data_IF_719587045855
#
_entry.id   IF_719587045855
#
_cell.length_a   1.000
_cell.length_b   1.000
_cell.length_c   1.000
_cell.angle_alpha   90.00
_cell.angle_beta   90.00
_cell.angle_gamma   90.00
#
_symmetry.space_group_name_H-M   'P 1'
#
loop_
_entity.id
_entity.type
_entity.pdbx_description
1 polymer ?
#
# COMPACT_ATOMS: atom_id res chain seq x y z
N UNK A 1 4.84 -11.67 3.77
CA UNK A 1 5.54 -11.20 2.61
C UNK A 1 7.09 -12.10 2.33
N UNK A 2 7.52 -11.81 3.47
CA UNK A 2 8.91 -12.44 3.92
C UNK A 2 8.79 -13.83 3.81
N UNK A 3 8.30 -14.49 4.85
CA UNK A 3 7.54 -16.03 4.98
C UNK A 3 7.13 -16.51 3.84
N UNK A 4 5.79 -15.87 3.78
CA UNK A 4 4.71 -17.05 2.86
C UNK A 4 4.51 -16.14 1.46
N UNK A 5 5.21 -16.60 0.28
CA UNK A 5 4.93 -16.56 -0.88
C UNK A 5 3.83 -15.47 -1.44
N UNK A 6 2.75 -16.74 -0.92
CA UNK A 6 1.21 -15.99 -1.51
C UNK A 6 1.63 -14.25 -1.55
N UNK A 7 1.82 -13.71 -0.28
CA UNK A 7 1.72 -12.09 0.03
C UNK A 7 2.49 -11.27 -1.11
N UNK A 8 3.29 -11.79 -2.36
CA UNK A 8 4.26 -11.69 -3.14
C UNK A 8 3.33 -11.93 -4.30
N UNK A 9 2.25 -12.25 -4.52
CA UNK A 9 1.38 -12.39 -5.37
C UNK A 9 0.95 -10.73 -5.67
N UNK A 10 0.40 -10.60 -6.95
CA UNK A 10 -0.25 -9.20 -6.82
C UNK A 10 -1.67 -9.38 -5.68
N UNK A 11 -2.78 -10.54 -6.09
CA UNK A 11 -3.36 -10.67 -4.74
C UNK A 11 -3.09 -10.82 -3.98
N UNK A 12 -2.12 -11.55 -3.37
CA UNK A 12 -1.64 -11.49 -1.87
C UNK A 12 -1.33 -10.46 -1.80
N UNK A 13 -0.63 -9.55 -2.26
CA UNK A 13 0.15 -7.93 -1.20
C UNK A 13 -1.29 -7.25 -1.32
N UNK A 14 -2.29 -7.24 -2.30
CA UNK A 14 -3.85 -6.43 -1.90
C UNK A 14 -4.11 -7.06 -0.51
N UNK A 15 -4.41 -8.60 -0.95
CA UNK A 15 -5.19 -9.37 0.60
C UNK A 15 -4.15 -8.97 2.21
N UNK A 16 -2.75 -8.53 1.62
CA UNK A 16 -2.03 -8.17 2.91
C UNK A 16 -2.30 -6.86 3.36
N UNK A 17 -2.53 -5.66 2.64
CA UNK A 17 -3.09 -4.37 3.06
C UNK A 17 -4.38 -4.74 3.39
N UNK A 18 -5.10 -5.24 2.89
CA UNK A 18 -6.81 -5.29 3.50
C UNK A 18 -6.60 -5.88 5.01
N UNK A 19 -6.32 -6.89 4.73
CA UNK A 19 -6.06 -7.36 6.21
C UNK A 19 -5.32 -7.03 7.04
N UNK A 20 -3.88 -6.51 6.85
CA UNK A 20 -3.20 -6.41 8.28
C UNK A 20 -3.38 -4.41 8.16
N UNK A 21 -3.71 -3.54 7.25
CA UNK A 21 -3.81 -2.47 7.56
C UNK A 21 -5.44 -1.75 7.56
N UNK A 22 -6.02 -2.31 6.62
CA UNK A 22 -7.31 -1.88 6.88
C UNK A 22 -8.42 -2.36 7.72
N UNK A 23 -8.38 -3.54 7.61
CA UNK A 23 -9.28 -4.39 8.67
C UNK A 23 -9.10 -4.14 10.21
N UNK A 24 -7.55 -4.39 10.36
CA UNK A 24 -6.93 -4.31 11.48
C UNK A 24 -7.01 -2.62 11.91
N UNK A 25 -7.27 -2.18 11.65
CA UNK A 25 -7.52 -0.35 11.98
C UNK A 25 -7.01 0.70 11.74
N UNK A 26 -5.69 0.18 10.76
CA UNK A 26 -4.85 1.52 10.65
C UNK A 26 -5.65 2.78 10.32
N UNK A 27 -5.43 3.79 11.36
CA UNK A 27 -6.19 4.92 11.06
C UNK A 27 -5.60 6.24 9.94
N UNK A 28 -6.17 5.74 8.71
CA UNK A 28 -5.17 6.43 7.25
C UNK A 28 -5.90 7.77 7.69
N UNK A 29 -7.19 8.31 8.13
CA UNK A 29 -7.40 9.40 7.95
C UNK A 29 -6.28 10.68 9.13
N UNK A 30 -6.40 10.08 10.14
CA UNK A 30 -5.55 10.66 11.44
C UNK A 30 -4.05 10.73 10.92
N UNK A 31 -3.51 10.11 10.23
CA UNK A 31 -2.09 9.63 10.11
C UNK A 31 -2.13 10.11 8.56
N UNK A 32 -2.48 10.55 7.58
CA UNK A 32 -2.52 11.40 6.64
C UNK A 32 -2.90 12.72 6.96
N UNK A 33 -3.86 13.17 7.47
CA UNK A 33 -4.33 14.36 7.54
C UNK A 33 -5.18 14.65 6.53
N UNK A 34 -6.11 13.82 6.26
CA UNK A 34 -6.96 13.80 4.69
C UNK A 34 -8.32 14.52 5.16
N UNK A 35 -8.51 14.93 6.52
CA UNK A 35 -9.60 15.63 7.08
C UNK A 35 -9.08 16.51 8.20
N UNK A 36 -8.98 18.02 7.90
CA UNK A 36 -8.60 19.09 9.07
C UNK A 36 -9.57 18.67 9.97
N UNK A 37 -9.11 18.34 10.71
CA UNK A 37 -9.47 18.50 12.63
C UNK A 37 -9.78 19.95 13.07
N UNK A 38 -10.45 20.07 13.13
CA UNK A 38 -11.36 21.70 13.13
C UNK A 38 -10.72 21.67 15.18
N UNK A 39 -10.99 20.39 15.58
CA UNK A 39 -10.75 20.34 17.25
C UNK A 39 -9.11 20.46 17.49
N UNK A 40 -8.54 21.05 18.95
CA UNK A 40 -7.52 21.61 18.66
C UNK A 40 -6.61 19.95 19.40
N UNK A 41 -7.23 18.77 19.14
CA UNK A 41 -6.40 17.69 18.93
C UNK A 41 -5.16 17.74 18.39
N UNK A 42 -4.26 16.74 18.94
CA UNK A 42 -3.01 17.24 18.54
C UNK A 42 -2.48 16.50 17.47
N UNK A 43 -2.05 17.06 16.19
CA UNK A 43 -0.94 16.55 15.22
C UNK A 43 -0.76 15.33 15.26
N UNK A 44 -1.68 14.37 14.51
CA UNK A 44 -0.81 12.58 14.91
C UNK A 44 -0.68 12.15 13.61
N UNK A 45 -0.12 13.30 12.60
CA UNK A 45 0.28 12.63 10.97
C UNK A 45 1.62 12.50 11.12
N UNK A 46 1.80 10.81 10.37
CA UNK A 46 2.77 10.09 10.20
C UNK A 46 2.89 9.29 9.21
N UNK A 47 4.11 9.09 8.99
CA UNK A 47 4.32 8.68 6.72
C UNK A 47 4.33 7.07 7.31
N UNK A 48 3.64 6.79 8.25
CA UNK A 48 3.17 5.16 8.51
C UNK A 48 3.51 4.23 7.50
N UNK A 49 2.49 4.26 6.61
CA UNK A 49 1.72 3.75 5.88
C UNK A 49 2.84 3.93 4.43
N UNK A 50 3.44 4.91 3.95
CA UNK A 50 5.06 5.04 3.50
C UNK A 50 6.05 4.68 3.63
N UNK A 51 6.63 4.13 5.08
CA UNK A 51 7.52 3.98 5.30
C UNK A 51 6.95 2.38 5.13
N UNK A 52 5.97 1.73 5.20
CA UNK A 52 5.71 0.46 5.07
C UNK A 52 6.25 0.06 3.21
N UNK A 53 5.64 1.23 2.66
CA UNK A 53 5.72 0.75 1.07
C UNK A 53 7.38 1.11 0.82
N UNK A 54 7.73 1.86 1.40
CA UNK A 54 8.92 1.93 1.21
C UNK A 54 10.27 0.72 1.58
N UNK A 55 9.52 0.05 3.06
CA UNK A 55 10.32 -1.42 3.00
C UNK A 55 9.64 -2.30 2.06
N UNK A 56 8.53 -2.26 1.44
CA UNK A 56 8.32 -3.17 0.23
C UNK A 56 9.55 -3.12 -1.03
N UNK A 57 9.45 -1.57 -1.62
CA UNK A 57 10.09 -1.26 -2.66
C UNK A 57 11.39 -1.77 -2.15
N UNK A 58 11.96 -1.81 -0.93
CA UNK A 58 13.29 -2.54 -0.57
C UNK A 58 13.75 -3.53 -1.42
N UNK A 59 12.34 -4.49 -0.73
CA UNK A 59 12.75 -6.26 -0.93
C UNK A 59 12.12 -6.52 -2.57
N UNK A 60 11.91 -5.63 -3.41
CA UNK A 60 11.26 -5.31 -4.93
C UNK A 60 12.45 -5.62 -5.45
N UNK A 61 13.49 -4.39 -5.10
CA UNK A 61 14.72 -4.06 -5.26
C UNK A 61 16.17 -4.98 -5.41
N UNK A 62 15.89 -5.65 -4.16
CA UNK A 62 17.24 -6.82 -3.70
C UNK A 62 16.70 -8.03 -4.29
N UNK A 63 15.46 -8.19 -4.75
CA UNK A 63 14.63 -9.49 -5.29
C UNK A 63 14.11 -9.08 -6.32
N UNK A 64 14.78 -8.65 -7.56
CA UNK A 64 13.86 -7.84 -8.65
C UNK A 64 12.96 -9.33 -9.43
N UNK A 65 12.86 -10.65 -9.36
CA UNK A 65 12.23 -11.53 -9.94
C UNK A 65 11.17 -12.44 -8.77
N UNK A 66 11.23 -11.91 -7.35
CA UNK A 66 10.55 -12.90 -6.61
C UNK A 66 8.62 -12.08 -5.97
N UNK A 67 8.55 -10.82 -6.83
CA UNK A 67 7.48 -10.49 -6.25
C UNK A 67 6.44 -10.57 -7.94
N UNK A 68 5.01 -10.67 -8.01
CA UNK A 68 4.32 -10.62 -8.88
C UNK A 68 3.90 -9.41 -9.32
N UNK A 69 3.99 -8.35 -8.78
CA UNK A 69 4.16 -6.97 -9.01
C UNK A 69 4.87 -6.14 -8.80
N UNK A 70 5.25 -5.14 -9.27
CA UNK A 70 6.30 -4.13 -10.07
C UNK A 70 6.50 -2.50 -8.89
N UNK A 71 7.61 -1.84 -9.21
CA UNK A 71 7.70 -0.93 -8.20
C UNK A 71 6.00 0.31 -8.53
N UNK A 72 6.08 0.32 -9.80
CA UNK A 72 4.53 1.04 -10.51
C UNK A 72 3.23 0.79 -9.79
N UNK A 73 3.19 -0.19 -8.97
CA UNK A 73 2.15 -0.48 -7.89
C UNK A 73 2.19 -0.17 -6.62
N UNK A 74 3.18 0.10 -6.22
CA UNK A 74 4.04 0.79 -4.93
C UNK A 74 3.57 2.21 -4.80
N UNK A 75 4.14 2.93 -6.02
CA UNK A 75 4.00 4.41 -6.43
C UNK A 75 2.48 4.77 -6.61
N UNK A 76 1.71 4.03 -7.21
CA UNK A 76 0.61 3.58 -7.75
C UNK A 76 -0.06 4.04 -6.47
N UNK A 77 0.05 3.19 -5.50
CA UNK A 77 -0.83 3.07 -3.91
C UNK A 77 0.02 4.29 -3.27
N UNK A 78 1.08 4.93 -3.06
CA UNK A 78 1.42 5.82 -2.38
C UNK A 78 0.94 7.44 -3.12
N UNK A 79 0.62 7.53 -4.16
CA UNK A 79 0.16 8.84 -4.86
C UNK A 79 -1.39 8.77 -4.34
N UNK A 80 -2.13 7.48 -4.17
CA UNK A 80 -3.65 7.56 -4.04
C UNK A 80 -3.69 7.51 -2.80
N UNK A 81 -2.88 7.48 -1.74
CA UNK A 81 -2.96 7.25 -0.40
C UNK A 81 -3.74 8.53 0.41
N UNK A 82 -3.14 9.90 -0.43
CA UNK A 82 -3.46 11.17 -0.37
C UNK A 82 -4.73 11.71 -1.33
N UNK A 83 -4.57 10.95 -2.30
CA UNK A 83 -5.58 11.85 -3.32
C UNK A 83 -7.13 11.49 -2.79
N UNK A 84 -7.84 11.06 -1.84
CA UNK A 84 -8.76 10.85 -1.16
C UNK A 84 -9.84 10.21 -2.54
N UNK A 85 -9.46 9.50 -3.78
CA UNK A 85 -9.76 8.84 -4.94
C UNK A 85 -10.62 7.73 -4.64
N UNK A 86 -9.71 7.05 -3.81
CA UNK A 86 -10.46 5.57 -3.47
C UNK A 86 -11.31 5.61 -2.00
N UNK A 87 -12.29 4.73 -2.07
CA UNK A 87 -12.58 4.52 -0.49
C UNK A 87 -11.87 3.67 0.35
N UNK A 88 -10.51 2.72 -0.31
CA UNK A 88 -9.59 1.81 0.31
C UNK A 88 -8.92 2.49 1.64
N UNK A 89 -8.32 3.88 1.64
CA UNK A 89 -7.37 4.17 2.73
C UNK A 89 -8.13 5.68 3.00
N UNK A 90 -9.37 5.69 3.42
CA UNK A 90 -10.38 6.67 3.80
C UNK A 90 -10.69 5.84 5.35
N UNK A 91 -10.85 6.65 6.00
CA UNK A 91 -11.76 6.09 7.50
C UNK A 91 -10.30 5.82 8.34
N UNK A 92 -10.94 5.97 9.78
CA UNK A 92 -9.70 5.18 10.77
C UNK A 92 -10.55 3.80 11.46
N UNK A 93 -11.63 2.69 10.94
CA UNK A 93 -11.48 1.68 11.39
C UNK A 93 -12.24 0.78 10.61
N UNK A 94 -12.94 0.15 9.92
CA UNK A 94 -13.44 -1.23 9.61
C UNK A 94 -15.20 -0.45 9.38
N UNK A 95 -15.24 -0.40 11.00
CA UNK A 95 -16.75 0.06 11.37
C UNK A 95 -17.20 1.29 10.73
N UNK A 96 -16.59 2.82 10.81
CA UNK A 96 -16.46 3.52 9.65
C UNK A 96 -16.64 3.46 8.48
N UNK A 97 -15.90 2.49 7.58
CA UNK A 97 -15.64 2.40 6.19
C UNK A 97 -17.22 1.62 6.08
N UNK A 98 -17.34 0.57 7.04
CA UNK A 98 -18.56 -0.26 6.11
C UNK A 98 -20.01 0.66 6.76
N UNK A 99 -20.34 1.58 6.96
CA UNK A 99 -21.48 2.54 7.49
C UNK A 99 -21.15 3.27 6.35
N UNK A 100 -19.96 3.43 5.59
CA UNK A 100 -19.98 4.33 4.92
C UNK A 100 -20.46 4.01 3.21
N UNK A 101 -19.98 2.85 3.16
CA UNK A 101 -20.01 1.98 1.94
C UNK A 101 -21.62 1.62 1.89
N UNK A 102 -22.51 1.86 2.99
CA UNK A 102 -23.97 1.76 2.85
C UNK A 102 -24.66 3.04 2.82
N UNK A 103 -23.91 4.45 2.53
CA UNK A 103 -24.61 5.47 2.30
C UNK A 103 -24.76 5.85 1.66
N UNK A 104 -23.14 5.39 0.26
CA UNK A 104 -22.94 6.12 -0.94
C UNK A 104 -23.75 5.30 -1.72
N UNK A 105 -24.45 6.48 -2.37
CA UNK A 105 -25.55 5.54 -3.91
C UNK A 105 -25.01 5.25 -4.75
N UNK A 106 -23.49 5.85 -5.02
CA UNK A 106 -22.52 4.99 -6.08
C UNK A 106 -21.62 4.32 -5.94
N UNK A 107 -21.47 4.17 -4.42
CA UNK A 107 -20.43 3.51 -3.49
C UNK A 107 -18.82 4.39 -3.74
N UNK A 108 -18.10 4.40 -2.57
CA UNK A 108 -16.98 4.02 -2.46
C UNK A 108 -16.62 3.16 -3.30
N UNK A 109 -15.74 3.88 -4.88
CA UNK A 109 -14.57 2.80 -5.81
C UNK A 109 -13.18 2.38 -5.01
N UNK A 110 -13.09 0.99 -4.80
CA UNK A 110 -12.06 0.16 -4.27
C UNK A 110 -10.47 0.38 -5.37
N UNK A 111 -9.34 1.16 -4.61
CA UNK A 111 -8.44 1.31 -5.42
C UNK A 111 -7.94 -0.11 -5.99
N UNK A 112 -8.66 -1.15 -5.39
CA UNK A 112 -8.18 -2.72 -6.12
C UNK A 112 -9.27 -2.98 -7.30
N UNK A 113 -10.02 -2.54 -7.48
CA UNK A 113 -11.13 -2.48 -8.65
C UNK A 113 -10.00 -1.91 -9.97
N UNK A 114 -9.60 -0.43 -9.84
CA UNK A 114 -8.77 -0.03 -10.76
C UNK A 114 -7.36 -0.65 -11.00
N UNK A 115 -6.76 -1.15 -10.36
CA UNK A 115 -5.21 -1.90 -10.11
C UNK A 115 -5.72 -3.20 -10.68
N UNK A 116 -6.83 -4.46 -10.58
CA UNK A 116 -6.94 -5.41 -10.94
C UNK A 116 -7.89 -5.26 -12.26
N UNK A 117 -8.32 -3.79 -12.48
CA UNK A 117 -8.94 -3.71 -14.43
C UNK A 117 -7.36 -3.57 -15.21
N UNK A 118 -6.86 -2.89 -15.27
CA UNK A 118 -5.22 -2.04 -14.78
C UNK A 118 -4.10 -2.97 -15.10
N UNK A 119 -4.42 -4.03 -14.56
CA UNK A 119 -2.75 -5.62 -14.05
C UNK A 119 -2.09 -5.32 -14.63
N UNK A 120 -1.95 -5.21 -16.16
CA UNK A 120 -0.61 -5.54 -17.19
C UNK A 120 0.51 -4.51 -16.31
N UNK A 121 -0.59 -3.27 -15.98
CA UNK A 121 0.38 -2.23 -15.93
C UNK A 121 1.32 -2.59 -14.69
N UNK A 122 0.87 -3.33 -13.60
CA UNK A 122 1.19 -3.81 -12.12
C UNK A 122 2.41 -4.99 -11.91
N UNK A 123 1.70 -5.81 -13.08
CA UNK A 123 2.79 -6.86 -13.09
C UNK A 123 4.07 -6.96 -13.39
N UNK A 124 4.96 -7.87 -12.66
CA UNK A 124 6.39 -8.01 -13.24
C UNK A 124 6.65 -8.59 -14.27
N UNK A 125 6.94 -8.37 -15.59
CA UNK A 125 7.40 -9.24 -16.76
C UNK A 125 8.91 -10.65 -16.09
N UNK A 126 9.06 -10.37 -15.35
CA UNK A 126 10.53 -11.27 -14.42
C UNK A 126 9.57 -12.08 -13.45
N UNK A 127 8.52 -11.91 -13.49
CA UNK A 127 8.70 -12.60 -11.79
C UNK A 127 8.35 -14.44 -12.25
N UNK A 128 9.62 -15.07 -10.99
CA UNK A 128 9.54 -16.34 -10.84
C UNK A 128 9.55 -16.65 -9.87
N UNK A 129 8.00 -17.48 -9.67
CA UNK A 129 7.97 -17.63 -8.00
C UNK A 129 8.76 -18.60 -7.62
N UNK A 130 9.26 -18.20 -6.12
CA UNK A 130 10.23 -18.86 -5.31
C UNK A 130 9.49 -18.83 -3.95
N UNK A 131 9.36 -20.12 -4.02
CA UNK A 131 8.61 -20.52 -2.66
C UNK A 131 9.28 -20.62 -0.98
N UNK A 132 10.88 -20.02 -1.37
CA UNK A 132 11.86 -19.81 0.14
C UNK A 132 11.35 -18.61 0.88
N UNK A 133 12.35 -18.73 2.24
CA UNK A 133 12.07 -17.50 2.84
C UNK A 133 12.76 -16.76 2.22
N UNK A 134 12.33 -15.95 2.62
CA UNK A 134 13.77 -13.86 1.71
C UNK A 134 14.19 -13.53 3.04
N UNK A 135 15.77 -13.50 3.22
CA UNK A 135 16.25 -13.07 4.11
C UNK A 135 17.26 -11.95 3.84
N UNK A 136 16.07 -10.82 3.76
CA UNK A 136 17.20 -9.02 2.71
C UNK A 136 18.21 -8.62 3.89
N UNK A 137 19.03 -8.13 2.94
CA UNK A 137 20.49 -7.33 3.92
C UNK A 137 19.41 -5.99 4.26
N UNK A 138 19.66 -5.72 6.00
CA UNK A 138 19.23 -4.65 6.15
C UNK A 138 20.54 -3.72 6.58
N UNK A 139 21.66 -4.12 5.94
CA UNK A 139 22.70 -2.93 5.77
C UNK A 139 22.47 -2.00 5.05
N UNK A 140 23.42 -0.55 5.26
CA UNK A 140 23.05 0.71 4.68
C UNK A 140 23.42 0.75 3.44
N UNK A 141 24.39 0.20 2.58
CA UNK A 141 24.94 0.04 1.74
C UNK A 141 23.92 -0.36 0.75
N UNK A 142 23.15 -1.64 1.21
CA UNK A 142 22.02 -1.95 0.58
C UNK A 142 20.56 -1.29 0.20
N UNK A 143 20.60 -0.61 1.05
CA UNK A 143 19.19 0.24 1.04
C UNK A 143 19.63 1.02 -0.27
N UNK A 144 18.26 1.27 -0.89
CA UNK A 144 18.14 2.54 -1.74
C UNK A 144 17.20 3.46 -1.68
N UNK A 145 17.62 4.21 -2.03
CA UNK A 145 16.49 5.75 -1.76
C UNK A 145 15.56 5.27 -3.13
N UNK A 146 14.57 5.57 -2.27
CA UNK A 146 13.11 5.40 -3.57
C UNK A 146 13.01 6.38 -4.47
N UNK A 147 13.79 6.79 -5.29
CA UNK A 147 13.58 8.05 -5.97
C UNK A 147 12.55 8.48 -6.61
N UNK A 148 11.96 6.94 -7.43
CA UNK A 148 10.83 7.31 -8.08
C UNK A 148 9.50 7.74 -7.68
N UNK A 149 9.14 7.70 -6.08
CA UNK A 149 8.24 8.13 -5.22
C UNK A 149 8.36 9.77 -4.77
N UNK A 150 9.92 9.75 -4.25
CA UNK A 150 10.62 11.18 -3.38
C UNK A 150 11.10 12.40 -4.70
N UNK A 151 11.51 11.94 -5.20
CA UNK A 151 12.06 12.92 -6.59
C UNK A 151 11.17 12.99 -7.86
N UNK A 152 9.54 12.68 -7.61
CA UNK A 152 8.70 12.83 -8.34
C UNK A 152 8.07 14.46 -9.34
N UNK A 153 8.75 15.51 -8.22
CA UNK A 153 8.20 16.69 -8.47
C UNK A 153 9.19 17.61 -9.35
#
# INVERSE_FOLDING_TARGET
>A
MLLDPYYRTLKGFEVSIEKEWVSFGHQFDKRNGNFIDESHEKDERSPIFIQFLDCVYQLCVQYPTIFQFNTKLLRFLAENLYSCKYGTFVLNNEFSRSIEKTKSVDGIVSIWSYINDHCAEFLNPFYCPNPRRLEPSYNESQLKFWEDHFMAW
#
